data_IF_994051629539
#
_entry.id   IF_994051629539
#
_cell.length_a   1.000
_cell.length_b   1.000
_cell.length_c   1.000
_cell.angle_alpha   90.00
_cell.angle_beta   90.00
_cell.angle_gamma   90.00
#
_symmetry.space_group_name_H-M   'P 1'
#
loop_
_entity.id
_entity.type
_entity.pdbx_description
1 polymer ?
#
# COMPACT_ATOMS: atom_id res chain seq x y z
N UNK A 1 23.15 0.69 -23.76
CA UNK A 1 22.35 1.22 -22.54
C UNK A 1 20.62 1.62 -22.89
N UNK A 2 20.47 2.22 -24.02
CA UNK A 2 19.68 2.92 -24.62
C UNK A 2 18.35 1.68 -24.88
N UNK A 3 18.76 0.70 -25.33
CA UNK A 3 17.99 -0.32 -25.47
C UNK A 3 17.53 -1.27 -24.46
N UNK A 4 18.46 -1.12 -23.55
CA UNK A 4 18.35 -1.80 -22.13
C UNK A 4 17.12 -0.76 -21.15
N UNK A 5 17.69 0.50 -21.25
CA UNK A 5 16.53 1.71 -20.89
C UNK A 5 15.23 1.52 -21.31
N UNK A 6 14.97 1.41 -22.44
CA UNK A 6 13.64 0.95 -23.28
C UNK A 6 12.90 -0.12 -22.66
N UNK A 7 13.44 -1.12 -22.56
CA UNK A 7 13.18 -2.41 -22.05
C UNK A 7 12.89 -2.42 -21.20
N UNK A 8 13.57 -1.66 -20.04
CA UNK A 8 13.40 -1.93 -18.29
C UNK A 8 12.29 -1.46 -18.40
N UNK A 9 11.90 -0.07 -18.90
CA UNK A 9 10.77 0.86 -18.76
C UNK A 9 9.60 -0.06 -19.31
N UNK A 10 9.64 -0.71 -20.38
CA UNK A 10 8.43 -1.32 -20.89
C UNK A 10 8.04 -2.44 -19.48
N UNK A 11 9.11 -3.20 -19.04
CA UNK A 11 9.14 -4.41 -18.11
C UNK A 11 8.15 -3.83 -16.90
N UNK A 12 8.98 -2.32 -16.48
CA UNK A 12 8.55 -2.04 -14.92
C UNK A 12 6.83 -1.16 -15.15
N UNK A 13 6.58 -0.95 -16.36
CA UNK A 13 4.99 -0.32 -16.58
C UNK A 13 3.72 -1.32 -16.76
N UNK A 14 4.39 -2.34 -17.49
CA UNK A 14 3.28 -3.40 -18.22
C UNK A 14 3.44 -4.79 -17.88
N UNK A 15 4.76 -5.62 -17.42
CA UNK A 15 5.38 -6.39 -17.44
C UNK A 15 5.07 -6.84 -15.77
N UNK A 16 5.82 -5.98 -15.34
CA UNK A 16 5.98 -6.10 -13.43
C UNK A 16 4.55 -6.74 -12.78
N UNK A 17 3.76 -5.19 -13.24
CA UNK A 17 2.73 -5.48 -12.18
C UNK A 17 1.82 -6.98 -12.39
N UNK A 18 1.81 -7.18 -13.68
CA UNK A 18 1.22 -8.50 -13.75
C UNK A 18 1.71 -9.72 -13.18
N UNK A 19 3.01 -9.77 -13.05
CA UNK A 19 4.12 -10.92 -12.68
C UNK A 19 4.04 -10.72 -11.10
N UNK A 20 3.76 -9.37 -10.29
CA UNK A 20 3.51 -9.01 -9.34
C UNK A 20 2.42 -9.91 -8.52
N UNK A 21 1.26 -10.00 -9.79
CA UNK A 21 -0.44 -10.48 -8.98
C UNK A 21 -0.03 -12.27 -8.77
N UNK A 22 1.05 -12.57 -10.05
CA UNK A 22 1.13 -13.97 -9.63
C UNK A 22 2.10 -14.54 -9.01
N UNK A 23 3.19 -13.74 -8.49
CA UNK A 23 4.17 -14.07 -7.31
C UNK A 23 3.23 -13.92 -6.09
N UNK A 24 2.42 -12.87 -5.74
CA UNK A 24 1.56 -12.29 -4.59
C UNK A 24 0.89 -13.70 -4.20
N UNK A 25 -0.06 -14.46 -5.67
CA UNK A 25 -0.64 -15.71 -5.43
C UNK A 25 0.04 -16.84 -4.62
N UNK A 26 1.37 -17.07 -5.51
CA UNK A 26 2.14 -18.19 -4.81
C UNK A 26 2.99 -17.95 -3.62
N UNK A 27 3.42 -16.72 -3.63
CA UNK A 27 4.49 -16.77 -2.41
C UNK A 27 3.73 -17.20 -1.06
N UNK A 28 2.61 -16.98 -0.70
CA UNK A 28 1.90 -17.97 0.56
C UNK A 28 1.87 -19.10 0.64
N UNK A 29 2.19 -20.29 -0.76
CA UNK A 29 2.19 -21.23 -1.01
C UNK A 29 4.22 -21.88 -0.51
N UNK A 30 4.86 -20.86 -0.92
CA UNK A 30 6.29 -21.13 -0.88
C UNK A 30 6.78 -21.21 0.17
N UNK A 31 6.89 -19.93 0.98
CA UNK A 31 7.04 -19.69 2.59
C UNK A 31 6.38 -20.97 3.77
N UNK A 32 6.86 -21.04 4.30
CA UNK A 32 6.66 -21.79 5.96
C UNK A 32 5.06 -21.77 6.37
N UNK A 33 4.49 -22.28 6.49
CA UNK A 33 3.37 -22.30 7.31
C UNK A 33 2.85 -21.41 8.28
N UNK A 34 3.92 -21.09 9.01
CA UNK A 34 3.86 -19.92 10.54
C UNK A 34 3.89 -18.67 9.58
N UNK A 35 4.39 -17.90 8.36
CA UNK A 35 4.55 -17.01 8.03
C UNK A 35 3.36 -16.91 6.80
N UNK A 36 2.68 -18.20 6.35
CA UNK A 36 1.48 -17.71 5.70
C UNK A 36 0.49 -17.07 6.25
N UNK A 37 -0.16 -17.66 7.68
CA UNK A 37 -1.06 -16.68 8.57
C UNK A 37 -0.57 -15.38 8.46
N UNK A 38 0.53 -14.78 8.86
CA UNK A 38 1.29 -13.76 8.86
C UNK A 38 0.79 -13.38 7.50
N UNK A 39 0.82 -13.49 6.60
CA UNK A 39 0.99 -12.91 4.71
C UNK A 39 -0.91 -12.92 5.02
N UNK A 40 -1.96 -14.03 5.29
CA UNK A 40 -2.44 -14.02 4.55
C UNK A 40 -3.82 -13.71 5.57
N UNK A 41 -3.59 -13.86 6.64
CA UNK A 41 -4.01 -13.40 8.23
C UNK A 41 -3.80 -12.08 8.94
N UNK A 42 -5.05 -11.64 9.19
CA UNK A 42 -4.86 -10.55 10.64
C UNK A 42 -4.13 -9.27 10.48
N UNK A 43 -4.97 -8.36 8.86
CA UNK A 43 -3.91 -7.11 9.14
C UNK A 43 -4.56 -6.44 9.74
N UNK A 44 -4.13 -5.34 10.55
CA UNK A 44 -4.53 -4.37 10.82
C UNK A 44 -4.59 -3.13 9.96
N UNK A 45 -5.79 -2.61 10.25
CA UNK A 45 -5.85 -1.66 8.96
C UNK A 45 -6.45 -0.22 9.60
N UNK A 46 -5.98 0.45 9.23
CA UNK A 46 -6.69 2.34 9.29
C UNK A 46 -6.80 2.48 7.71
N UNK A 47 -8.31 3.16 7.72
CA UNK A 47 -8.36 3.80 6.24
C UNK A 47 -8.90 4.78 6.25
N UNK A 48 -9.27 5.61 5.18
CA UNK A 48 -10.42 7.14 5.41
C UNK A 48 -11.26 6.02 4.30
N UNK A 49 -12.25 6.42 4.54
CA UNK A 49 -13.47 6.86 3.44
C UNK A 49 -13.64 7.70 2.87
N UNK A 50 -13.70 8.95 3.82
CA UNK A 50 -13.69 10.05 3.17
C UNK A 50 -12.42 11.33 4.39
N UNK A 51 -12.44 12.45 4.21
CA UNK A 51 -11.79 13.50 4.86
C UNK A 51 -12.17 13.41 6.41
N UNK A 52 -13.31 13.05 6.29
CA UNK A 52 -14.18 13.30 8.18
C UNK A 52 -14.30 11.73 8.17
N UNK A 53 -13.87 10.65 7.36
CA UNK A 53 -14.59 9.53 7.67
C UNK A 53 -13.32 8.42 8.15
N UNK A 54 -13.35 7.62 9.19
CA UNK A 54 -12.30 7.07 9.25
C UNK A 54 -12.68 5.36 9.60
N UNK A 55 -12.16 4.43 9.38
CA UNK A 55 -12.46 2.94 9.57
C UNK A 55 -11.05 2.34 10.00
N UNK A 56 -11.32 1.35 11.02
CA UNK A 56 -10.16 1.06 11.85
C UNK A 56 -10.86 -0.85 11.97
N UNK A 57 -9.93 -1.83 11.88
CA UNK A 57 -10.54 -2.83 12.06
C UNK A 57 -9.30 -3.51 12.48
N UNK A 58 -8.95 -4.38 13.68
CA UNK A 58 -7.94 -4.81 14.43
C UNK A 58 -6.98 -6.01 13.89
N UNK A 59 -7.88 -7.12 12.92
CA UNK A 59 -7.91 -7.83 12.07
C UNK A 59 -8.81 -8.00 10.89
N UNK A 60 -8.13 -8.63 9.77
CA UNK A 60 -9.34 -8.67 8.81
C UNK A 60 -8.43 -9.73 7.66
N UNK A 61 -9.48 -11.01 7.75
CA UNK A 61 -9.10 -12.13 7.52
C UNK A 61 -10.09 -11.76 6.12
N UNK A 62 -9.30 -11.75 4.71
CA UNK A 62 -9.71 -11.66 3.46
C UNK A 62 -10.58 -12.76 2.54
N UNK A 63 -9.97 -13.78 3.09
CA UNK A 63 -10.70 -15.40 2.67
C UNK A 63 -12.12 -15.42 3.36
N UNK A 64 -12.20 -15.07 4.63
CA UNK A 64 -13.42 -15.06 5.04
C UNK A 64 -14.50 -13.50 4.68
N UNK A 65 -13.96 -12.87 4.43
CA UNK A 65 -14.35 -11.25 4.21
C UNK A 65 -14.44 -11.22 5.88
N UNK A 66 -13.82 -11.21 6.77
CA UNK A 66 -14.45 -11.13 8.17
C UNK A 66 -13.19 -10.59 8.89
N UNK A 67 -13.37 -9.40 9.72
CA UNK A 67 -12.57 -8.55 10.67
C UNK A 67 -12.89 -8.28 12.07
N UNK A 68 -11.73 -8.80 12.77
CA UNK A 68 -12.36 -8.31 13.98
C UNK A 68 -11.83 -6.84 14.92
N UNK A 69 -12.32 -6.34 15.88
CA UNK A 69 -12.07 -5.09 16.59
C UNK A 69 -12.36 -3.62 15.52
N UNK A 70 -13.53 -3.92 15.07
CA UNK A 70 -13.77 -2.81 14.61
C UNK A 70 -14.67 -1.58 14.67
N UNK A 71 -14.10 -0.46 14.28
CA UNK A 71 -13.86 0.86 14.71
C UNK A 71 -14.05 1.94 13.50
N UNK A 72 -15.81 2.92 13.10
CA UNK A 72 -15.74 3.76 12.90
C UNK A 72 -16.00 4.78 13.32
N UNK A 73 -15.40 5.69 12.84
CA UNK A 73 -15.45 7.25 13.38
C UNK A 73 -15.67 8.27 12.57
N UNK A 74 -16.33 9.44 12.43
CA UNK A 74 -17.00 10.25 11.80
C UNK A 74 -16.79 11.63 12.33
N UNK A 75 -15.60 12.59 12.05
CA UNK A 75 -15.58 13.99 12.08
C UNK A 75 -16.36 14.93 11.62
N UNK A 76 -16.45 15.96 12.18
CA UNK A 76 -16.56 17.40 11.59
C UNK A 76 -15.51 18.13 10.99
N UNK A 77 -15.63 19.32 10.49
CA UNK A 77 -14.95 20.28 9.36
C UNK A 77 -14.00 20.24 10.81
N UNK A 78 -14.34 20.98 11.99
CA UNK A 78 -13.64 21.69 13.19
C UNK A 78 -12.30 20.05 13.47
N UNK A 79 -12.94 19.26 13.05
CA UNK A 79 -12.27 17.95 13.59
C UNK A 79 -12.69 17.34 15.13
N UNK A 80 -13.95 17.72 14.99
CA UNK A 80 -14.77 17.05 16.08
C UNK A 80 -15.21 15.60 16.41
N UNK A 81 -15.64 14.81 17.22
CA UNK A 81 -15.89 13.65 16.90
C UNK A 81 -17.48 14.27 17.04
N UNK A 82 -18.57 13.34 15.88
CA UNK A 82 -19.44 13.50 15.68
C UNK A 82 -20.28 12.39 16.33
N UNK A 83 -19.84 10.95 15.72
CA UNK A 83 -20.25 10.30 15.91
C UNK A 83 -19.16 8.74 15.69
N UNK A 84 -18.91 7.49 16.73
CA UNK A 84 -18.33 6.81 16.61
C UNK A 84 -18.90 5.37 17.01
N UNK A 85 -18.76 3.96 16.24
CA UNK A 85 -19.00 3.05 16.56
C UNK A 85 -18.19 1.99 16.46
N UNK A 86 -18.15 1.01 17.58
CA UNK A 86 -17.33 -0.07 18.02
C UNK A 86 -18.14 -1.10 18.03
N UNK A 87 -17.79 -2.43 17.16
CA UNK A 87 -18.19 -3.79 17.27
C UNK A 87 -16.95 -4.53 16.82
N UNK A 88 -17.52 -5.92 18.37
CA UNK A 88 -16.47 -6.87 17.92
C UNK A 88 -15.79 -7.75 16.42
N UNK A 89 -16.95 -7.62 15.70
CA UNK A 89 -16.78 -8.63 14.56
C UNK A 89 -17.56 -7.37 13.57
N UNK A 90 -16.86 -7.48 12.04
CA UNK A 90 -17.50 -6.95 11.11
C UNK A 90 -17.26 -7.89 9.75
N UNK A 91 -18.15 -8.22 9.04
CA UNK A 91 -18.38 -9.38 7.75
C UNK A 91 -18.79 -9.14 6.65
N UNK A 92 -18.60 -9.17 5.58
CA UNK A 92 -19.32 -9.04 4.32
C UNK A 92 -20.12 -9.70 3.90
N UNK A 93 -21.26 -9.45 3.47
CA UNK A 93 -22.69 -10.05 3.07
C UNK A 93 -22.34 -9.91 1.14
N UNK A 94 -21.60 -11.01 0.85
CA UNK A 94 -21.51 -10.56 -0.62
C UNK A 94 -22.63 -10.67 -1.49
N UNK A 95 -24.07 -10.85 -1.18
CA UNK A 95 -25.12 -11.15 -2.16
C UNK A 95 -25.86 -10.03 -1.68
N UNK A 96 -25.96 -9.16 -0.65
CA UNK A 96 -26.30 -8.13 -0.42
C UNK A 96 -25.59 -6.95 -0.61
N UNK A 97 -24.25 -7.21 -0.37
CA UNK A 97 -23.32 -5.96 -1.12
C UNK A 97 -23.39 -5.17 0.45
N UNK A 98 -23.34 -5.34 1.00
CA UNK A 98 -23.02 -4.79 2.53
C UNK A 98 -22.17 -5.42 3.69
N UNK A 99 -22.18 -4.29 4.49
CA UNK A 99 -20.98 -5.08 5.83
C UNK A 99 -22.18 -5.28 7.52
N UNK A 100 -22.00 -6.38 7.79
CA UNK A 100 -22.75 -6.68 9.15
C UNK A 100 -22.30 -6.64 10.18
N UNK A 101 -22.33 -6.05 11.34
CA UNK A 101 -21.39 -6.05 12.52
C UNK A 101 -22.16 -6.62 13.66
N UNK A 102 -21.65 -6.80 14.28
CA UNK A 102 -21.93 -7.38 15.45
C UNK A 102 -21.23 -7.34 16.98
N UNK A 103 -21.95 -7.71 17.91
CA UNK A 103 -22.16 -7.06 19.44
C UNK A 103 -21.18 -5.56 19.36
N UNK A 104 -22.19 -4.50 19.12
CA UNK A 104 -22.18 -2.89 18.78
C UNK A 104 -21.95 -1.98 19.84
N UNK A 105 -21.73 -1.12 19.75
CA UNK A 105 -21.48 -0.23 20.45
C UNK A 105 -21.47 1.42 19.81
N UNK A 106 -22.16 2.71 19.99
CA UNK A 106 -22.37 3.39 19.40
C UNK A 106 -22.28 4.60 20.48
N UNK A 107 -21.50 5.49 19.73
CA UNK A 107 -21.93 6.93 20.42
C UNK A 107 -21.96 7.98 19.30
N UNK A 108 -22.98 8.89 19.99
CA UNK A 108 -23.34 10.40 19.08
C UNK A 108 -23.13 11.47 19.69
N UNK A 109 -22.00 12.31 19.44
CA UNK A 109 -22.56 13.57 19.92
C UNK A 109 -23.73 14.16 20.06
N UNK A 110 -24.11 14.36 21.22
CA UNK A 110 -25.43 14.97 21.49
C UNK A 110 -25.16 17.27 21.90
N UNK A 111 -26.53 17.69 22.21
CA UNK A 111 -26.51 18.67 22.23
C UNK A 111 -25.87 19.50 23.60
N UNK A 112 -24.55 20.55 23.38
CA UNK A 112 -23.86 20.92 24.98
C UNK A 112 -23.22 20.01 25.67
N UNK A 113 -22.44 19.40 24.69
CA UNK A 113 -21.55 18.06 25.00
C UNK A 113 -21.58 17.16 25.82
N UNK A 114 -22.96 16.88 25.15
CA UNK A 114 -23.68 15.51 25.88
C UNK A 114 -23.48 14.67 24.95
N UNK A 115 -23.96 13.17 25.53
CA UNK A 115 -23.29 12.06 24.48
C UNK A 115 -24.52 11.33 24.45
N UNK A 116 -25.00 11.15 23.15
CA UNK A 116 -25.81 9.45 23.04
C UNK A 116 -25.43 8.16 23.22
N UNK A 117 -25.67 7.26 24.13
CA UNK A 117 -24.90 5.83 24.07
C UNK A 117 -25.78 5.04 23.25
N UNK A 118 -25.73 4.23 22.44
CA UNK A 118 -26.66 3.16 21.87
C UNK A 118 -25.55 1.84 22.11
N UNK A 119 -26.22 0.53 21.94
CA UNK A 119 -25.63 -1.03 21.77
C UNK A 119 -26.70 -1.46 21.30
N UNK A 120 -26.60 -2.00 20.34
CA UNK A 120 -27.16 -3.50 19.96
C UNK A 120 -26.35 -5.02 19.68
N UNK A 121 -27.26 -6.07 18.99
CA UNK A 121 -26.26 -7.77 18.71
C UNK A 121 -25.94 -7.36 17.05
N UNK A 122 -27.03 -6.51 16.22
CA UNK A 122 -26.24 -6.24 14.93
C UNK A 122 -26.90 -5.36 14.15
N UNK A 123 -25.67 -4.78 13.69
CA UNK A 123 -26.59 -3.29 12.45
C UNK A 123 -25.51 -3.99 11.29
N UNK A 124 -25.96 -2.90 10.42
CA UNK A 124 -25.64 -2.82 8.86
C UNK A 124 -25.23 -1.86 8.47
N UNK A 125 -23.97 -2.03 7.85
CA UNK A 125 -23.33 -0.99 7.43
C UNK A 125 -23.17 -0.82 5.98
N UNK A 126 -23.06 0.17 5.29
CA UNK A 126 -23.47 0.39 4.14
C UNK A 126 -22.71 1.50 3.55
N UNK A 127 -21.21 1.37 3.39
CA UNK A 127 -19.99 2.52 2.48
C UNK A 127 -19.84 2.41 0.94
N UNK A 128 -21.13 1.45 0.66
CA UNK A 128 -20.99 1.72 -0.64
C UNK A 128 -19.66 1.13 -1.30
N UNK A 129 -18.92 0.48 -1.02
CA UNK A 129 -17.47 0.11 -1.11
C UNK A 129 -17.20 -1.51 -0.98
N UNK A 130 -16.75 -1.95 -1.55
CA UNK A 130 -16.39 -3.33 -1.43
C UNK A 130 -15.36 -3.44 -0.60
N UNK A 131 -15.22 -4.92 -0.03
CA UNK A 131 -14.09 -5.11 0.78
C UNK A 131 -12.37 -4.71 0.28
N UNK A 132 -12.47 -4.85 -1.01
CA UNK A 132 -10.75 -4.61 -1.81
C UNK A 132 -10.69 -3.58 -1.48
N UNK A 133 -11.71 -2.55 -1.71
CA UNK A 133 -11.33 -1.25 -1.63
C UNK A 133 -11.43 -0.66 0.06
N UNK A 134 -12.12 -1.35 0.84
CA UNK A 134 -11.94 -0.62 1.97
C UNK A 134 -10.93 -0.68 2.81
N UNK A 135 -10.79 -2.16 2.47
CA UNK A 135 -9.52 -3.00 3.37
C UNK A 135 -8.40 -3.31 2.09
N UNK A 136 -7.54 -2.35 1.40
CA UNK A 136 -6.72 -2.62 0.21
C UNK A 136 -5.80 -3.81 1.10
N UNK A 137 -4.81 -4.25 -0.29
CA UNK A 137 -3.46 -4.90 0.22
C UNK A 137 -2.74 -4.15 0.00
N UNK A 138 -1.53 -3.93 1.04
CA UNK A 138 -0.20 -3.55 1.00
C UNK A 138 0.60 -3.28 -0.43
N UNK A 139 0.53 -4.52 -0.69
CA UNK A 139 0.98 -4.52 -2.23
C UNK A 139 0.27 -4.22 -3.41
N UNK A 140 -1.07 -3.75 -3.11
CA UNK A 140 -1.70 -3.10 -4.27
C UNK A 140 -1.21 -2.74 -4.87
N UNK A 141 -0.77 -1.65 -4.88
CA UNK A 141 0.38 -0.51 -5.68
C UNK A 141 0.77 -1.55 -6.48
N UNK A 142 1.60 -2.23 -6.20
CA UNK A 142 2.56 -2.92 -6.94
C UNK A 142 1.86 -4.12 -8.05
N UNK A 143 0.75 -4.33 -8.00
CA UNK A 143 -0.57 -5.58 -8.83
C UNK A 143 -0.77 -4.24 -9.56
N UNK A 144 -1.35 -3.09 -9.77
CA UNK A 144 -1.32 -2.20 -10.78
C UNK A 144 -0.85 -1.74 -11.90
N UNK A 145 -1.35 -1.58 -13.01
CA UNK A 145 -0.78 -1.45 -14.00
C UNK A 145 -0.63 0.44 -13.43
N UNK A 146 0.09 1.28 -14.24
CA UNK A 146 0.49 2.90 -14.47
C UNK A 146 -0.68 3.57 -14.43
N UNK A 147 -1.09 3.40 -15.37
CA UNK A 147 -2.97 4.00 -15.39
C UNK A 147 -3.65 3.46 -14.32
N UNK A 148 -4.00 2.45 -14.12
CA UNK A 148 -4.61 1.78 -12.72
C UNK A 148 -4.01 2.38 -11.60
N UNK A 149 -2.98 2.64 -11.32
CA UNK A 149 -2.28 3.06 -9.95
C UNK A 149 -2.43 4.85 -10.21
N UNK A 150 -2.32 5.19 -11.14
CA UNK A 150 -2.55 6.97 -11.14
C UNK A 150 -4.17 7.00 -10.88
N UNK A 151 -5.14 6.43 -11.16
CA UNK A 151 -6.39 6.43 -10.87
C UNK A 151 -6.59 5.39 -9.71
N UNK A 152 -6.11 5.05 -8.90
CA UNK A 152 -6.26 4.76 -7.55
C UNK A 152 -5.66 6.20 -6.76
N UNK A 153 -4.56 6.68 -7.17
CA UNK A 153 -4.03 8.05 -6.51
C UNK A 153 -4.64 9.06 -6.39
N UNK A 154 -5.49 9.01 -7.30
CA UNK A 154 -6.95 10.42 -7.05
C UNK A 154 -7.87 9.92 -6.55
N UNK A 155 -8.12 8.95 -6.46
CA UNK A 155 -9.65 8.20 -5.51
C UNK A 155 -8.82 8.21 -3.96
N UNK A 156 -7.79 7.97 -4.05
CA UNK A 156 -7.37 7.86 -1.96
C UNK A 156 -6.57 9.36 -2.38
N UNK A 157 -6.24 10.27 -2.80
CA UNK A 157 -6.59 11.67 -2.53
C UNK A 157 -7.45 12.47 -2.40
N UNK A 158 -8.74 11.91 -2.84
CA UNK A 158 -9.51 13.05 -2.64
C UNK A 158 -10.44 11.68 -1.13
N UNK A 159 -10.32 10.79 -1.29
CA UNK A 159 -10.83 10.39 0.62
C UNK A 159 -9.89 11.03 1.48
N UNK A 160 -9.27 11.71 1.31
CA UNK A 160 -7.78 12.11 2.20
C UNK A 160 -6.86 11.19 2.78
N UNK A 161 -6.71 10.29 2.53
CA UNK A 161 -5.64 9.19 3.00
C UNK A 161 -4.52 9.41 2.76
N UNK A 162 -3.67 9.54 3.91
CA UNK A 162 -2.22 9.42 4.31
C UNK A 162 -1.26 8.94 3.35
N UNK A 163 -1.97 7.30 3.37
CA UNK A 163 -1.14 6.53 2.66
C UNK A 163 -0.88 6.60 1.02
N UNK A 164 -1.49 7.57 0.56
CA UNK A 164 -1.30 8.21 -0.99
C UNK A 164 0.17 8.85 -0.88
N UNK A 165 1.35 8.72 0.05
CA UNK A 165 2.69 8.67 -0.30
C UNK A 165 3.28 7.38 -0.60
N UNK A 166 2.99 6.14 -0.64
CA UNK A 166 3.50 4.97 -0.68
C UNK A 166 3.23 4.74 -2.10
N UNK A 167 1.72 5.22 -2.72
CA UNK A 167 1.33 5.03 -4.51
C UNK A 167 2.47 5.54 -5.03
N UNK A 168 2.17 7.02 -4.38
CA UNK A 168 3.87 7.74 -5.22
C UNK A 168 5.01 7.17 -5.34
N UNK A 169 5.37 6.91 -4.40
CA UNK A 169 6.45 5.78 -4.03
C UNK A 169 6.77 5.21 -5.02
N UNK A 170 6.12 4.29 -4.93
CA UNK A 170 5.58 2.97 -6.36
C UNK A 170 5.91 3.12 -7.99
N UNK A 171 5.00 4.43 -7.79
CA UNK A 171 5.14 4.91 -9.10
C UNK A 171 6.55 5.95 -9.74
N UNK A 172 7.06 6.41 -8.97
CA UNK A 172 8.43 6.83 -9.14
C UNK A 172 9.83 6.00 -9.30
N UNK A 173 9.36 5.19 -8.62
CA UNK A 173 10.07 3.78 -8.42
C UNK A 173 10.04 3.31 -9.88
N UNK A 174 9.05 3.15 -10.60
CA UNK A 174 9.02 2.17 -11.74
C UNK A 174 9.61 3.26 -13.22
N UNK A 175 9.53 4.47 -13.15
CA UNK A 175 10.66 5.40 -13.99
C UNK A 175 12.09 5.62 -13.10
N UNK A 176 12.17 5.82 -12.12
CA UNK A 176 13.43 5.86 -11.23
C UNK A 176 14.35 4.96 -11.77
N UNK A 177 14.12 3.56 -11.38
CA UNK A 177 14.87 2.17 -11.73
C UNK A 177 15.32 2.08 -13.28
N UNK A 178 14.37 2.62 -14.66
CA UNK A 178 15.55 2.38 -15.59
C UNK A 178 16.31 3.63 -15.55
N UNK A 179 15.79 5.14 -15.57
CA UNK A 179 16.76 6.12 -15.68
C UNK A 179 18.24 6.13 -14.66
N UNK A 180 18.13 5.38 -13.99
CA UNK A 180 19.41 4.86 -13.04
C UNK A 180 20.45 3.67 -13.77
N UNK A 181 20.01 2.78 -14.64
CA UNK A 181 21.03 2.55 -15.45
C UNK A 181 21.69 3.25 -16.48
N UNK A 182 21.12 4.22 -17.13
CA UNK A 182 21.89 5.45 -17.39
C UNK A 182 22.98 6.13 -16.86
N UNK A 183 22.22 6.47 -16.11
CA UNK A 183 23.03 6.99 -14.86
C UNK A 183 24.44 5.98 -14.63
N UNK A 184 24.52 5.21 -14.39
CA UNK A 184 25.40 4.33 -14.31
C UNK A 184 26.44 3.90 -15.50
N UNK A 185 25.92 3.70 -16.37
CA UNK A 185 26.70 3.47 -17.24
C UNK A 185 27.14 4.62 -17.71
N UNK A 186 26.43 6.01 -17.93
CA UNK A 186 27.72 6.83 -17.56
C UNK A 186 28.98 7.21 -17.11
N UNK A 187 28.59 6.83 -15.65
CA UNK A 187 29.69 6.52 -14.54
C UNK A 187 30.89 5.37 -14.89
N UNK A 188 30.37 4.21 -15.63
CA UNK A 188 31.11 3.20 -15.76
C UNK A 188 31.96 3.59 -16.90
N UNK A 189 31.86 4.44 -17.86
CA UNK A 189 32.09 4.74 -19.10
C UNK A 189 33.11 6.01 -18.55
N UNK A 190 32.76 7.00 -17.58
CA UNK A 190 33.42 7.72 -17.29
C UNK A 190 35.01 7.34 -16.61
N UNK A 191 34.81 6.62 -15.79
CA UNK A 191 35.63 5.36 -15.10
C UNK A 191 36.41 4.75 -16.15
N UNK A 192 35.97 4.29 -17.06
CA UNK A 192 36.62 3.08 -17.61
C UNK A 192 37.41 4.33 -19.07
N UNK A 193 37.34 5.46 -19.21
CA UNK A 193 38.00 6.07 -20.54
C UNK A 193 39.16 6.97 -19.79
N UNK A 194 39.33 6.69 -18.40
CA UNK A 194 40.81 7.36 -17.93
C UNK A 194 42.30 6.06 -18.20
N UNK A 195 42.79 6.38 -18.72
CA UNK A 195 43.99 5.71 -18.68
C UNK A 195 45.05 6.15 -17.43
N UNK A 196 45.13 5.15 -16.33
CA UNK A 196 45.71 6.07 -15.58
C UNK A 196 46.57 4.34 -15.15
N UNK A 197 48.17 4.97 -14.84
CA UNK A 197 49.03 4.10 -14.48
C UNK A 197 48.69 3.20 -13.35
N UNK A 198 47.80 3.12 -12.96
CA UNK A 198 47.54 2.07 -11.71
C UNK A 198 47.15 0.62 -11.84
N UNK A 199 46.95 0.16 -13.05
CA UNK A 199 46.14 -0.72 -13.63
C UNK A 199 44.99 -0.97 -13.44
N UNK A 200 44.11 -2.37 -14.23
CA UNK A 200 42.70 -2.90 -14.07
C UNK A 200 42.04 -2.93 -12.79
N UNK A 201 42.83 -3.28 -11.97
CA UNK A 201 42.15 -3.52 -10.73
C UNK A 201 41.60 -2.02 -10.03
N UNK A 202 42.14 -1.01 -10.01
CA UNK A 202 41.87 0.03 -9.18
C UNK A 202 40.62 0.85 -9.70
N UNK A 203 40.58 0.99 -11.36
CA UNK A 203 39.04 1.48 -12.04
C UNK A 203 38.47 0.43 -11.66
N UNK A 204 37.82 -1.26 -11.53
CA UNK A 204 37.57 -2.11 -11.31
C UNK A 204 36.65 -2.26 -9.85
N UNK A 205 37.83 -1.16 -8.75
CA UNK A 205 37.22 -1.77 -7.11
C UNK A 205 36.56 -0.13 -7.62
N UNK A 206 36.94 1.12 -7.99
CA UNK A 206 36.23 2.08 -7.76
C UNK A 206 34.48 2.07 -8.43
N UNK A 207 34.33 1.05 -9.71
CA UNK A 207 33.48 0.78 -10.48
C UNK A 207 32.34 -0.07 -9.05
N UNK A 208 33.06 -0.93 -8.85
CA UNK A 208 32.20 -1.93 -7.69
C UNK A 208 31.95 -1.22 -6.18
N UNK A 209 32.91 0.25 -5.64
CA UNK A 209 32.12 0.75 -4.85
C UNK A 209 31.10 1.82 -5.00
N UNK A 210 31.02 2.54 -5.90
CA UNK A 210 30.31 3.53 -6.36
C UNK A 210 28.96 2.75 -7.16
N UNK A 211 29.10 1.52 -7.70
CA UNK A 211 27.54 0.68 -7.53
C UNK A 211 26.94 0.50 -6.06
N UNK A 212 28.25 -0.42 -5.40
CA UNK A 212 27.49 -0.80 -4.28
C UNK A 212 26.83 0.88 -3.38
N UNK A 213 27.76 1.76 -3.36
CA UNK A 213 27.03 2.89 -2.64
C UNK A 213 25.79 3.76 -3.24
N UNK A 214 25.45 3.28 -4.70
CA UNK A 214 24.52 3.79 -5.43
C UNK A 214 23.12 2.86 -4.80
N UNK A 215 23.06 1.57 -5.08
CA UNK A 215 21.98 0.44 -4.27
C UNK A 215 22.43 0.76 -3.00
N UNK A 216 22.97 1.01 -2.07
CA UNK A 216 23.01 1.43 -0.92
C UNK A 216 21.90 2.77 -0.83
N UNK A 217 21.92 3.42 -0.88
CA UNK A 217 21.46 4.93 -1.29
C UNK A 217 20.08 4.73 -1.93
N UNK A 218 19.90 3.73 -2.73
CA UNK A 218 18.47 3.73 -3.13
C UNK A 218 17.87 3.05 -2.26
N UNK A 219 18.17 1.67 -1.84
CA UNK A 219 17.96 1.11 -0.93
C UNK A 219 16.99 2.21 0.54
N UNK A 220 18.32 3.61 1.16
CA UNK A 220 17.66 3.96 2.21
C UNK A 220 16.69 4.79 1.99
N UNK A 221 16.88 5.39 0.72
CA UNK A 221 15.39 6.08 0.12
C UNK A 221 14.24 5.99 0.37
N UNK A 222 14.45 4.35 -0.02
CA UNK A 222 13.23 3.54 -0.15
C UNK A 222 12.56 3.35 1.02
N UNK A 223 12.84 2.96 2.06
CA UNK A 223 12.45 2.99 3.27
C UNK A 223 11.59 4.24 3.49
#
# INVERSE_FOLDING_TARGET
SVLIFIMTLAVNHFILPWSNIKKNVLEPYTYNSMNREKLLGNMSIASNISPTDYIFVNSYNKKENRGTGYMYQKFDKNKKLIYQISAMDIQWEAKKKHFVITNYTERTAGKNDTEILGSGTTKIQDFKLPPSELFPDKLVAQNKTTPELLTMIEREKMKGNNNVTSFYNELYQRTSMPVSIIILTFLGLSLSSQKKRGGLGLNLALGIALAFLFVFSFQVLNV
#
